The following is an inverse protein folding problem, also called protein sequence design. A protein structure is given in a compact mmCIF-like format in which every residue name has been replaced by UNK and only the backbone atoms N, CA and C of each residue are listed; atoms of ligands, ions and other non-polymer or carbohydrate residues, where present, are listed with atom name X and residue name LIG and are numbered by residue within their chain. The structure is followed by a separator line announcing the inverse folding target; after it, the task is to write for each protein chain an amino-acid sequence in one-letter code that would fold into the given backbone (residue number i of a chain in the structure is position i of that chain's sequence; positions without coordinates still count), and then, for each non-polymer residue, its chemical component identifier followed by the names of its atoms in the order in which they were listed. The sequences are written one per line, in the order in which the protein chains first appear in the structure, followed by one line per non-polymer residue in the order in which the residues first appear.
data_IF_737369428331
#
_entry.id   IF_737369428331
#
_cell.length_a   1.000
_cell.length_b   1.000
_cell.length_c   1.000
_cell.angle_alpha   90.00
_cell.angle_beta   90.00
_cell.angle_gamma   90.00
#
_symmetry.space_group_name_H-M   'P 1'
#
loop_
_entity.id
_entity.type
_entity.pdbx_description
1 polymer ?
#
# COMPACT_ATOMS: atom_id res chain seq x y z
N UNK A 1 2.85 -6.44 -19.85
CA UNK A 1 3.52 -7.56 -19.96
C UNK A 1 3.09 -8.30 -19.32
N UNK A 2 3.53 -9.53 -18.69
CA UNK A 2 3.17 -10.03 -17.60
C UNK A 2 4.49 -10.37 -16.89
N UNK A 3 4.58 -10.55 -15.38
CA UNK A 3 5.86 -10.39 -14.01
C UNK A 3 5.97 -11.08 -13.51
N UNK A 4 7.42 -11.55 -13.67
CA UNK A 4 7.68 -13.04 -13.09
C UNK A 4 7.29 -13.26 -11.41
N UNK A 5 7.23 -12.08 -10.84
CA UNK A 5 6.44 -11.83 -9.17
C UNK A 5 5.46 -11.95 -9.28
N UNK A 6 4.48 -12.46 -10.25
CA UNK A 6 3.19 -13.16 -10.03
C UNK A 6 3.25 -14.60 -9.52
N UNK A 7 4.60 -15.47 -9.57
CA UNK A 7 4.79 -16.89 -8.89
C UNK A 7 5.92 -16.88 -7.48
N UNK A 8 6.81 -15.85 -7.44
CA UNK A 8 7.97 -15.81 -6.93
C UNK A 8 7.87 -14.54 -5.82
N UNK A 9 6.62 -13.90 -5.51
CA UNK A 9 6.37 -13.10 -3.84
C UNK A 9 6.04 -13.84 -2.96
N UNK A 10 6.61 -14.12 -2.02
CA UNK A 10 6.42 -15.15 -0.77
C UNK A 10 6.90 -14.16 0.47
N UNK A 11 6.52 -13.68 1.37
CA UNK A 11 7.25 -12.86 2.73
C UNK A 11 6.84 -13.50 4.03
N UNK A 12 7.19 -13.77 4.90
CA UNK A 12 6.94 -13.72 6.50
C UNK A 12 6.52 -12.13 7.07
N UNK A 13 5.87 -11.93 7.97
CA UNK A 13 5.55 -11.17 8.65
C UNK A 13 6.34 -10.75 9.56
N UNK A 14 7.07 -9.76 9.89
CA UNK A 14 8.06 -9.73 11.10
C UNK A 14 7.43 -9.60 12.70
N UNK A 15 6.51 -10.50 12.72
CA UNK A 15 5.77 -10.10 14.39
C UNK A 15 6.41 -9.92 15.10
N UNK A 16 7.86 -10.55 15.56
CA UNK A 16 8.42 -10.20 16.74
C UNK A 16 9.17 -8.78 17.20
N UNK A 17 9.55 -8.51 15.62
CA UNK A 17 9.95 -7.09 16.03
C UNK A 17 9.12 -6.04 15.48
N UNK A 18 7.75 -6.01 14.98
CA UNK A 18 6.80 -5.07 14.23
C UNK A 18 6.52 -3.90 15.98
N UNK A 19 6.64 -3.06 15.53
CA UNK A 19 5.94 -1.85 16.68
C UNK A 19 4.06 -2.21 16.32
N UNK A 20 4.03 -2.91 15.27
CA UNK A 20 2.21 -3.16 15.35
C UNK A 20 1.35 -3.98 15.43
N UNK A 21 0.41 -4.65 15.76
CA UNK A 21 -0.35 -5.68 15.75
C UNK A 21 -0.17 -6.45 14.69
N UNK A 22 0.37 -7.59 14.45
CA UNK A 22 0.07 -8.78 13.67
C UNK A 22 -0.95 -8.50 12.42
N UNK A 23 -0.60 -8.64 11.37
CA UNK A 23 -1.55 -8.51 10.12
C UNK A 23 -2.79 -9.63 10.55
N UNK A 24 -2.71 -11.02 10.72
CA UNK A 24 -3.52 -11.86 10.84
C UNK A 24 -4.82 -11.64 11.70
N UNK A 25 -4.02 -10.66 12.53
CA UNK A 25 -5.18 -10.34 13.91
C UNK A 25 -5.95 -9.38 13.75
N UNK A 26 -5.36 -8.66 12.91
CA UNK A 26 -5.86 -7.44 12.06
C UNK A 26 -7.41 -8.10 10.97
N UNK A 27 -7.44 -9.08 10.68
CA UNK A 27 -7.65 -9.85 10.05
C UNK A 27 -8.90 -10.90 10.99
N UNK A 28 -8.95 -10.78 12.45
CA UNK A 28 -10.07 -11.79 13.07
C UNK A 28 -9.32 -12.98 13.52
N UNK A 29 -8.13 -13.05 12.98
CA UNK A 29 -7.41 -14.38 13.72
C UNK A 29 -7.29 -14.34 15.30
N UNK A 30 -7.10 -15.04 16.00
CA UNK A 30 -6.42 -14.96 17.83
C UNK A 30 -4.95 -14.72 17.15
N UNK A 31 -4.13 -14.18 17.86
CA UNK A 31 -2.58 -14.24 18.05
C UNK A 31 -1.79 -15.33 18.13
N UNK A 32 -2.28 -16.37 18.49
CA UNK A 32 -1.76 -17.80 18.77
C UNK A 32 -2.31 -18.73 17.02
N UNK A 33 -3.05 -18.36 16.26
CA UNK A 33 -3.58 -18.78 14.73
C UNK A 33 -2.27 -18.32 13.74
N UNK A 34 -1.23 -19.71 13.46
CA UNK A 34 -0.94 -19.56 12.06
C UNK A 34 -2.21 -19.59 10.94
N UNK A 35 -1.59 -18.09 10.02
CA UNK A 35 -2.21 -18.04 8.73
C UNK A 35 -1.65 -17.76 7.74
N UNK A 36 -2.22 -17.72 6.81
CA UNK A 36 -1.10 -18.04 5.27
C UNK A 36 -2.43 -16.40 4.46
N UNK A 37 -1.39 -15.42 3.86
CA UNK A 37 -2.67 -14.60 2.71
C UNK A 37 -1.94 -14.29 1.38
N UNK A 38 -3.14 -15.12 0.62
CA UNK A 38 -2.99 -15.20 -0.73
C UNK A 38 -3.80 -14.45 -1.69
N UNK A 39 -3.01 -13.81 -2.66
CA UNK A 39 -3.52 -12.55 -3.10
C UNK A 39 -2.94 -12.88 -4.67
N UNK A 40 -3.73 -12.66 -5.56
CA UNK A 40 -3.18 -11.95 -7.37
C UNK A 40 -2.83 -10.79 -7.07
N UNK A 41 -1.54 -10.49 -7.77
CA UNK A 41 -0.93 -9.47 -7.60
C UNK A 41 -0.40 -8.64 -8.86
N UNK A 42 -0.13 -7.29 -8.53
CA UNK A 42 0.96 -6.17 -9.53
C UNK A 42 2.34 -7.00 -9.30
N UNK A 43 2.62 -6.12 -10.20
CA UNK A 43 4.77 -5.96 -9.61
C UNK A 43 4.69 -4.95 -8.13
N UNK A 44 5.60 -5.60 -7.50
CA UNK A 44 5.89 -4.69 -6.30
C UNK A 44 6.58 -3.85 -6.71
N UNK A 45 6.16 -2.38 -6.38
CA UNK A 45 6.90 -0.93 -6.57
C UNK A 45 7.93 -0.84 -5.06
N UNK A 46 9.10 -0.72 -5.32
CA UNK A 46 9.89 -0.08 -4.38
C UNK A 46 9.53 1.32 -3.74
N UNK A 47 9.12 1.53 -2.63
CA UNK A 47 9.61 3.14 -2.34
C UNK A 47 10.65 3.00 -1.40
N UNK A 48 11.78 3.75 -2.07
CA UNK A 48 13.32 4.04 -1.62
C UNK A 48 13.46 5.61 -0.73
N UNK A 49 12.65 5.65 0.58
CA UNK A 49 13.07 6.98 1.41
C UNK A 49 13.61 7.12 2.03
N UNK A 50 15.25 7.07 2.14
CA UNK A 50 16.64 7.30 2.90
C UNK A 50 16.37 8.10 3.90
N UNK A 51 15.70 8.98 3.49
CA UNK A 51 15.82 10.34 4.97
C UNK A 51 15.13 10.06 5.88
N UNK A 52 14.07 10.02 5.51
CA UNK A 52 12.39 10.65 6.63
C UNK A 52 12.71 11.59 6.18
N UNK A 53 11.27 12.71 6.83
CA UNK A 53 11.24 14.17 6.72
C UNK A 53 9.78 14.02 7.65
N UNK A 54 9.88 15.27 8.51
CA UNK A 54 9.14 15.66 9.34
C UNK A 54 8.79 14.20 10.29
N UNK A 55 7.62 14.37 11.12
CA UNK A 55 7.32 13.60 12.39
C UNK A 55 6.34 11.97 11.29
N UNK A 56 7.33 11.72 10.68
CA UNK A 56 6.88 10.68 9.48
C UNK A 56 6.10 10.72 7.97
N UNK A 57 5.94 11.79 8.23
CA UNK A 57 4.87 12.17 6.61
C UNK A 57 5.70 11.94 5.49
N UNK A 58 7.22 12.01 5.63
CA UNK A 58 8.31 11.73 4.73
C UNK A 58 7.96 10.50 3.70
N UNK A 59 8.14 9.88 4.82
CA UNK A 59 7.26 8.06 4.52
C UNK A 59 6.00 8.48 3.90
N UNK A 60 5.37 8.56 4.29
CA UNK A 60 3.79 8.44 4.14
C UNK A 60 3.70 9.10 2.57
N UNK A 61 3.98 10.32 2.37
CA UNK A 61 3.92 10.99 0.69
C UNK A 61 4.44 10.42 -0.28
N UNK A 62 5.80 9.07 0.18
CA UNK A 62 6.58 9.14 -0.88
C UNK A 62 5.68 7.58 -1.33
N UNK A 63 5.16 6.94 -0.17
CA UNK A 63 4.67 5.82 -0.44
C UNK A 63 2.82 6.16 -0.79
N UNK A 64 2.15 7.08 -0.76
CA UNK A 64 1.52 7.97 -1.57
C UNK A 64 1.88 8.09 -2.80
N UNK A 65 2.62 8.66 -3.22
CA UNK A 65 3.30 9.34 -4.22
C UNK A 65 2.92 7.85 -5.56
N UNK A 66 3.78 6.66 -4.49
CA UNK A 66 4.10 5.24 -5.56
C UNK A 66 3.35 4.77 -5.65
N UNK A 67 2.08 4.39 -4.92
CA UNK A 67 0.58 4.25 -4.67
C UNK A 67 0.06 4.63 -6.02
N UNK A 68 -0.17 6.62 -5.80
CA UNK A 68 -0.74 6.89 -6.99
C UNK A 68 -0.10 7.08 -8.37
N UNK A 69 1.26 6.58 -8.80
CA UNK A 69 1.60 6.57 -9.70
C UNK A 69 1.30 4.98 -10.45
N UNK A 70 1.48 4.16 -9.40
CA UNK A 70 1.93 2.66 -9.63
C UNK A 70 0.58 2.12 -10.75
N UNK A 71 1.19 1.39 -11.88
CA UNK A 71 0.08 1.11 -12.70
C UNK A 71 -0.93 2.21 -13.60
N UNK A 72 0.05 3.58 -13.28
CA UNK A 72 -1.87 4.78 -13.58
C UNK A 72 -2.18 4.34 -13.09
N UNK A 73 -2.82 3.65 -12.51
CA UNK A 73 -4.41 3.32 -11.45
C UNK A 73 -5.60 3.02 -12.05
N UNK A 74 -5.21 1.82 -13.30
CA UNK A 74 -5.94 1.29 -14.38
C UNK A 74 -7.43 1.43 -13.91
N UNK A 75 -7.52 1.11 -12.23
CA UNK A 75 -8.64 0.44 -12.18
C UNK A 75 -9.47 1.79 -10.53
N UNK A 76 -9.50 2.68 -10.88
CA UNK A 76 -10.13 3.72 -10.11
C UNK A 76 -11.32 3.45 -9.34
N UNK A 77 -12.27 2.30 -8.49
CA UNK A 77 -12.97 1.85 -8.63
C UNK A 77 -12.77 1.28 -7.34
N UNK A 78 -13.93 0.68 -6.83
CA UNK A 78 -14.22 0.24 -4.95
C UNK A 78 -13.65 -1.14 -5.31
N UNK A 79 -12.87 -1.66 -4.39
CA UNK A 79 -12.36 -2.91 -4.50
C UNK A 79 -10.98 -3.21 -4.92
N UNK A 80 -10.40 -2.29 -5.00
CA UNK A 80 -8.61 -2.17 -5.24
C UNK A 80 -8.11 -2.14 -3.94
N UNK A 81 -7.47 -3.29 -3.50
CA UNK A 81 -6.34 -3.17 -2.26
C UNK A 81 -4.80 -3.15 -2.56
N UNK A 82 -4.59 -2.79 -1.32
CA UNK A 82 -3.11 -2.02 -1.52
C UNK A 82 -2.75 -3.53 -0.37
N UNK A 83 -1.01 -3.76 -0.61
CA UNK A 83 -0.38 -4.02 0.48
C UNK A 83 1.21 -2.65 0.30
N UNK A 84 1.05 -2.31 1.93
CA UNK A 84 2.35 -1.44 1.49
C UNK A 84 3.12 -2.61 2.98
N UNK A 85 4.10 -3.44 2.06
CA UNK A 85 5.27 -4.38 2.90
C UNK A 85 6.54 -2.99 3.84
N UNK A 86 6.59 -2.79 4.99
CA UNK A 86 6.64 -1.61 5.88
C UNK A 86 8.49 -2.56 6.11
N UNK A 87 9.58 -1.81 5.62
CA UNK A 87 10.44 -1.95 5.53
C UNK A 87 11.11 -1.87 7.35
N UNK A 88 12.40 -2.81 7.58
CA UNK A 88 12.50 -2.06 9.03
C UNK A 88 13.09 -0.30 9.26
N UNK A 89 13.72 0.43 8.19
CA UNK A 89 13.99 1.72 8.96
C UNK A 89 12.97 2.24 8.65
N UNK A 90 11.82 1.98 7.47
CA UNK A 90 10.94 2.89 8.13
C UNK A 90 9.60 2.32 9.13
N UNK A 91 9.80 1.04 9.43
CA UNK A 91 8.61 0.94 10.49
C UNK A 91 9.67 1.58 12.21
N UNK A 92 10.86 1.27 12.04
CA UNK A 92 11.69 2.43 13.27
C UNK A 92 11.43 3.41 13.11
N UNK A 93 11.08 4.68 11.89
CA UNK A 93 10.95 5.56 11.95
C UNK A 93 9.66 6.06 12.15
N UNK A 94 8.66 5.51 11.47
CA UNK A 94 7.04 5.74 12.00
C UNK A 94 6.90 5.19 12.96
N UNK A 95 7.34 4.14 14.21
CA UNK A 95 7.19 3.89 15.03
C UNK A 95 7.28 4.68 16.16
N UNK A 96 8.74 5.67 16.32
CA UNK A 96 9.33 6.65 16.93
C UNK A 96 8.09 7.41 17.17
N UNK A 97 7.38 7.95 16.19
CA UNK A 97 6.61 9.15 15.96
C UNK A 97 4.77 8.77 16.13
N UNK A 98 4.93 7.60 16.66
CA UNK A 98 3.52 6.39 17.75
C UNK A 98 2.38 6.68 15.95
N UNK A 99 3.09 6.34 14.89
CA UNK A 99 2.26 6.09 13.99
C UNK A 99 1.77 4.52 14.26
N UNK A 100 0.48 4.92 13.96
CA UNK A 100 -0.29 3.28 14.34
C UNK A 100 -1.02 2.99 12.60
N UNK A 101 -1.07 1.30 12.50
CA UNK A 101 -1.69 1.04 11.09
C UNK A 101 -2.98 1.76 10.69
N UNK A 102 -3.99 2.65 11.55
CA UNK A 102 -4.86 2.85 11.35
C UNK A 102 -4.57 4.85 10.54
N UNK A 103 -3.84 4.76 11.75
CA UNK A 103 -3.30 6.11 11.24
C UNK A 103 -3.09 6.63 10.13
N UNK A 104 -1.84 5.71 9.92
CA UNK A 104 -1.01 5.45 8.52
C UNK A 104 -1.99 4.88 7.21
N UNK A 105 -3.09 4.31 7.25
CA UNK A 105 -3.65 4.04 6.47
C UNK A 105 -4.91 5.35 6.01
N UNK A 106 -5.48 6.26 6.73
CA UNK A 106 -5.72 7.34 6.63
C UNK A 106 -5.08 8.44 6.15
N UNK A 107 -3.87 8.53 6.74
CA UNK A 107 -2.92 9.39 6.07
C UNK A 107 -2.45 9.20 4.59
N UNK A 108 -2.43 7.54 4.50
CA UNK A 108 -2.05 7.46 3.14
C UNK A 108 -3.36 7.81 2.31
N UNK A 109 -4.47 6.98 2.41
CA UNK A 109 -5.60 7.45 1.57
C UNK A 109 -6.13 8.46 1.39
N UNK A 110 -5.89 10.01 2.06
CA UNK A 110 -5.72 11.07 2.28
C UNK A 110 -4.95 11.86 0.70
N UNK A 111 -3.99 11.20 0.93
CA UNK A 111 -3.31 12.23 0.49
C UNK A 111 -2.26 10.82 -1.49
N UNK A 112 -2.62 9.85 -1.66
CA UNK A 112 -2.51 9.04 -2.38
C UNK A 112 -3.58 9.31 -3.52
N UNK A 113 -3.31 10.29 -4.31
CA UNK A 113 -4.29 10.52 -5.51
C UNK A 113 -4.11 11.09 -6.93
N UNK A 114 -4.71 11.38 -7.83
CA UNK A 114 -4.22 12.12 -8.88
C UNK A 114 -5.66 12.77 -9.19
N UNK A 115 -5.21 13.60 -10.09
CA UNK A 115 -6.93 14.22 -10.58
C UNK A 115 -7.17 13.83 -12.06
N UNK A 116 -8.49 13.79 -11.69
CA UNK A 116 -9.37 13.04 -13.07
C UNK A 116 -8.77 13.76 -14.16
N UNK A 117 -8.36 15.34 -14.49
CA UNK A 117 -7.25 15.75 -15.36
C UNK A 117 -6.31 15.48 -16.19
N UNK A 118 -5.77 15.01 -15.15
CA UNK A 118 -3.92 14.26 -15.69
C UNK A 118 -4.08 12.81 -15.83
N UNK A 119 -5.36 12.04 -15.48
CA UNK A 119 -5.61 10.61 -15.44
C UNK A 119 -6.58 10.89 -17.42
N UNK A 120 -7.16 11.86 -17.73
CA UNK A 120 -7.58 11.90 -18.85
C UNK A 120 -6.39 12.12 -19.85
N UNK A 121 -5.38 13.03 -19.80
CA UNK A 121 -4.36 13.38 -20.43
C UNK A 121 -3.21 12.21 -20.04
N UNK A 122 -3.08 11.52 -19.77
CA UNK A 122 -2.69 10.41 -19.81
C UNK A 122 -3.26 9.41 -20.66
N UNK A 123 -4.44 9.11 -21.21
CA UNK A 123 -5.14 8.41 -21.48
C UNK A 123 -5.95 7.10 -21.03
N UNK A 124 -5.86 6.97 -19.41
CA UNK A 124 -6.46 5.96 -18.38
C UNK A 124 -7.45 6.21 -18.00
N UNK A 125 -8.30 7.43 -18.03
CA UNK A 125 -9.58 7.75 -18.03
C UNK A 125 -10.13 8.23 -19.84
N UNK A 126 -11.07 7.67 -20.01
CA UNK A 126 -11.92 8.06 -20.84
C UNK A 126 -12.40 9.77 -21.25
N UNK A 127 -12.09 10.14 -22.23
CA UNK A 127 -13.19 11.58 -22.23
C UNK A 127 -12.04 12.61 -22.46
N UNK A 128 -12.76 13.78 -23.15
CA UNK A 128 -11.42 15.26 -23.04
C UNK A 128 -12.17 15.51 -21.52
N UNK A 129 -11.26 16.59 -20.90
CA UNK A 129 -10.65 17.50 -19.74
C UNK A 129 -11.82 18.11 -19.97
N UNK A 130 -12.23 18.43 -18.94
CA UNK A 130 -13.11 19.00 -18.58
C UNK A 130 -12.92 20.44 -17.20
N UNK A 131 -13.01 21.51 -17.08
CA UNK A 131 -12.63 22.62 -15.57
C UNK A 131 -12.73 22.06 -14.49
N UNK A 132 -13.82 21.31 -14.23
CA UNK A 132 -14.20 20.13 -12.94
C UNK A 132 -13.22 19.56 -12.70
N UNK A 133 -12.25 18.90 -13.81
CA UNK A 133 -11.93 17.57 -13.49
C UNK A 133 -10.40 18.12 -12.60
N UNK A 134 -9.91 18.96 -13.23
CA UNK A 134 -8.60 19.52 -12.75
C UNK A 134 -8.71 19.31 -11.10
N UNK A 135 -9.42 20.02 -10.03
CA UNK A 135 -9.75 19.28 -8.99
C UNK A 135 -10.32 18.14 -8.50
N UNK A 136 -10.68 17.13 -9.59
CA UNK A 136 -11.53 16.19 -8.78
C UNK A 136 -10.67 14.86 -8.39
N UNK A 137 -10.25 14.43 -7.43
CA UNK A 137 -9.35 13.55 -6.72
C UNK A 137 -9.67 12.11 -7.20
N UNK A 138 -8.92 11.38 -8.13
CA UNK A 138 -8.74 10.34 -7.84
C UNK A 138 -8.11 9.10 -6.53
N UNK A 139 -8.47 8.78 -6.07
CA UNK A 139 -7.89 8.22 -5.43
C UNK A 139 -7.33 6.82 -5.73
N UNK A 140 -6.23 6.54 -5.23
CA UNK A 140 -5.53 4.89 -5.39
C UNK A 140 -6.27 3.78 -4.61
N UNK A 141 -6.69 4.46 -3.42
CA UNK A 141 -7.20 3.75 -2.56
C UNK A 141 -8.67 3.87 -2.19
N UNK A 142 -9.66 3.09 -2.34
CA UNK A 142 -11.19 4.05 -2.02
C UNK A 142 -10.93 3.97 -0.56
N UNK A 143 -10.50 3.21 0.08
CA UNK A 143 -11.31 3.55 2.05
C UNK A 143 -9.81 3.11 2.50
N UNK A 144 -9.26 3.48 3.22
CA UNK A 144 -8.50 3.56 4.29
C UNK A 144 -8.05 2.24 4.60
N UNK A 145 -9.12 0.84 4.72
CA UNK A 145 -8.83 -0.33 5.03
C UNK A 145 -8.64 -1.08 3.81
N UNK A 146 -8.41 -0.83 3.03
CA UNK A 146 -8.05 -1.25 1.22
C UNK A 146 -6.52 -1.23 1.65
N UNK A 147 -5.91 -0.48 2.38
CA UNK A 147 -4.36 -0.74 2.73
C UNK A 147 -3.61 -1.50 3.40
N UNK A 148 -3.55 -2.67 3.00
CA UNK A 148 -3.14 -3.90 3.78
C UNK A 148 -1.78 -3.29 4.48
N UNK A 149 -1.17 -3.21 5.66
CA UNK A 149 0.39 -2.42 6.33
C UNK A 149 0.79 -4.29 6.72
N UNK A 150 1.55 -4.61 6.13
CA UNK A 150 2.62 -5.44 7.14
C UNK A 150 4.09 -5.10 7.17
N UNK A 151 4.67 -5.37 8.54
CA UNK A 151 6.10 -4.84 8.41
C UNK A 151 6.67 -6.79 8.37
N UNK A 152 8.00 -6.18 7.20
CA UNK A 152 8.20 -7.52 6.64
C UNK A 152 9.88 -7.48 6.15
N UNK A 153 10.49 -8.13 6.01
CA UNK A 153 12.06 -8.54 5.56
C UNK A 153 12.94 -8.06 6.19
N UNK A 154 14.37 -8.59 6.06
CA UNK A 154 15.39 -8.19 6.94
C UNK A 154 15.34 -6.90 7.48
N UNK A 155 16.76 -6.89 8.88
CA UNK A 155 17.32 -5.61 9.36
C UNK A 155 17.79 -4.70 8.84
N UNK A 156 17.71 -4.40 7.76
CA UNK A 156 18.70 -3.75 6.96
C UNK A 156 18.17 -3.15 5.77
N UNK A 157 18.14 -2.00 5.46
CA UNK A 157 18.02 -1.34 3.97
C UNK A 157 16.85 -0.40 4.32
N UNK A 158 16.68 0.65 3.32
CA UNK A 158 16.14 1.68 3.73
C UNK A 158 14.55 1.86 2.85
N UNK A 159 14.11 0.34 2.40
CA UNK A 159 13.28 0.38 1.69
C UNK A 159 12.07 -0.27 2.09
N UNK A 160 11.04 0.05 1.14
CA UNK A 160 9.18 -0.99 1.64
C UNK A 160 9.24 -1.18 0.12
N UNK A 161 7.91 -1.97 0.17
CA UNK A 161 7.27 -2.46 -1.15
C UNK A 161 6.03 -2.25 -1.40
N UNK A 162 4.74 -1.56 -2.15
CA UNK A 162 3.81 -1.58 -2.39
C UNK A 162 3.14 -2.42 -3.67
N UNK A 163 2.32 -3.07 -3.62
CA UNK A 163 1.69 -4.06 -4.09
C UNK A 163 0.05 -3.92 -4.33
N UNK A 164 -0.02 -3.90 -5.41
CA UNK A 164 -1.50 -3.31 -5.88
C UNK A 164 -2.01 -5.02 -5.67
N UNK A 165 -3.28 -5.41 -5.46
CA UNK A 165 -3.32 -6.52 -6.26
C UNK A 165 -4.51 -5.91 -6.96
N UNK A 166 -4.75 -7.31 -8.05
CA UNK A 166 -5.11 -7.49 -9.26
C UNK A 166 -6.78 -6.88 -9.08
N UNK A 167 -7.10 -6.45 -9.85
CA UNK A 167 -8.79 -5.56 -9.64
C UNK A 167 -9.73 -6.91 -9.53
N UNK A 168 -10.26 -7.02 -8.81
CA UNK A 168 -11.79 -7.68 -8.63
C UNK A 168 -11.01 -8.98 -8.25
N UNK A 169 -10.18 -8.85 -7.45
CA UNK A 169 -9.81 -10.07 -6.18
C UNK A 169 -9.37 -9.17 -5.46
N UNK A 170 -9.82 -9.93 -4.30
CA UNK A 170 -9.32 -9.82 -2.75
C UNK A 170 -8.24 -10.64 -2.60
N UNK A 171 -7.48 -10.15 -1.26
CA UNK A 171 -6.82 -11.12 -0.28
C UNK A 171 -7.70 -12.23 0.24
N UNK A 172 -7.12 -13.14 0.40
CA UNK A 172 -7.78 -14.10 1.16
C UNK A 172 -6.93 -14.68 2.77
N UNK A 173 -7.12 -14.09 3.94
CA UNK A 173 -6.74 -14.85 4.62
C UNK A 173 -7.10 -15.84 5.20
N UNK A 174 -6.60 -17.07 5.66
CA UNK A 174 -7.06 -18.73 5.95
C UNK A 174 -6.23 -19.22 7.37
N UNK A 175 -6.59 -19.71 8.12
CA UNK A 175 -5.69 -20.99 9.06
C UNK A 175 -5.19 -21.59 8.29
N UNK A 176 -3.94 -21.93 9.09
CA UNK A 176 -3.40 -23.30 8.34
C UNK A 176 -2.84 -24.23 10.07
#
# INVERSE_FOLDING_TARGET
MGSPAKYNVCFGEDEENSPWEPYHVSKGFSPDDSTVTVASIQDPEMVSNRYGTGSGEGVMNAVADAMASHGLATYFTRGVQWFWIVGHWHSEYLSRFHWDKESMQRYVQKVAWRSRADLKRLGSIRGDVLPEDENDPVFAAYNPEDIHIVKAGGNSGIYSEVIMNYYGVFATTVKI
#
